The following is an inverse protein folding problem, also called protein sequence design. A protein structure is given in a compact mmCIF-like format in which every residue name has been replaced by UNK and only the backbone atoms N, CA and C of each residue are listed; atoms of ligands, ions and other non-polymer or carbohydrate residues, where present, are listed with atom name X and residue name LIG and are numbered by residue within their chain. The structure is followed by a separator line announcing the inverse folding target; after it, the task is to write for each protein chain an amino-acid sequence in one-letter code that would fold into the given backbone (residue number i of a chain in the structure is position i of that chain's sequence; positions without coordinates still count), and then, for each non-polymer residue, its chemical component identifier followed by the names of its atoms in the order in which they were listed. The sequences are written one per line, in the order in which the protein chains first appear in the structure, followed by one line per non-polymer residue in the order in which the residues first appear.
data_IF_928389256487
#
_entry.id   IF_928389256487
#
_cell.length_a   1.000
_cell.length_b   1.000
_cell.length_c   1.000
_cell.angle_alpha   90.00
_cell.angle_beta   90.00
_cell.angle_gamma   90.00
#
_symmetry.space_group_name_H-M   'P 1'
#
loop_
_entity.id
_entity.type
_entity.pdbx_description
1 polymer ?
#
# COMPACT_ATOMS: atom_id res chain seq x y z
N UNK A 1 -43.83 17.39 -0.10
CA UNK A 1 -42.46 16.94 0.66
C UNK A 1 -41.66 15.69 0.23
N UNK A 2 -40.41 16.06 -0.28
CA UNK A 2 -39.54 14.54 -0.49
C UNK A 2 -39.49 14.24 0.68
N UNK A 3 -39.30 12.31 0.74
CA UNK A 3 -38.71 11.62 1.47
C UNK A 3 -37.04 11.70 2.24
N UNK A 4 -36.61 12.47 3.04
CA UNK A 4 -35.52 12.00 3.66
C UNK A 4 -34.46 10.90 2.54
N UNK A 5 -33.06 10.80 2.90
CA UNK A 5 -32.63 9.59 2.51
C UNK A 5 -32.33 8.82 3.31
N UNK A 6 -32.61 7.56 3.15
CA UNK A 6 -32.62 6.46 4.01
C UNK A 6 -31.04 6.92 4.80
N UNK A 7 -30.70 6.54 5.81
CA UNK A 7 -29.40 6.21 6.57
C UNK A 7 -29.06 5.12 5.68
N UNK A 8 -28.14 4.14 5.40
CA UNK A 8 -27.37 3.28 4.80
C UNK A 8 -27.40 2.02 5.76
N UNK A 9 -28.33 1.64 6.54
CA UNK A 9 -29.06 0.16 6.67
C UNK A 9 -27.74 -1.19 6.88
N UNK A 10 -26.94 -0.78 5.84
CA UNK A 10 -26.19 -2.50 5.14
C UNK A 10 -24.68 -2.07 5.80
N UNK A 11 -24.67 -1.32 6.46
CA UNK A 11 -23.51 -1.36 7.85
C UNK A 11 -23.76 -2.00 8.88
N UNK A 12 -24.64 -1.23 9.58
CA UNK A 12 -25.15 -1.74 10.97
C UNK A 12 -25.88 -3.07 11.04
N UNK A 13 -25.54 -4.20 9.67
CA UNK A 13 -25.97 -4.98 9.83
C UNK A 13 -24.88 -6.66 10.03
N UNK A 14 -23.25 -5.58 10.00
CA UNK A 14 -22.06 -6.59 10.40
C UNK A 14 -21.98 -5.99 11.56
N UNK A 15 -22.32 -5.35 12.69
CA UNK A 15 -22.12 -5.01 14.01
C UNK A 15 -23.24 -5.66 15.05
N UNK A 16 -24.19 -6.42 14.41
CA UNK A 16 -25.37 -7.22 15.13
C UNK A 16 -24.53 -8.61 15.46
N UNK A 17 -24.38 -8.65 17.13
CA UNK A 17 -24.06 -9.85 17.57
C UNK A 17 -25.00 -10.64 18.19
N UNK A 18 -25.70 -11.04 16.90
CA UNK A 18 -26.83 -11.85 17.43
C UNK A 18 -26.59 -13.28 18.38
N UNK A 19 -26.44 -13.69 18.80
CA UNK A 19 -25.90 -15.07 19.47
C UNK A 19 -27.17 -16.35 18.97
N UNK A 20 -26.28 -16.60 17.92
CA UNK A 20 -26.66 -17.68 16.59
C UNK A 20 -26.24 -17.86 15.53
N UNK A 21 -25.56 -16.71 14.97
CA UNK A 21 -25.20 -16.46 13.36
C UNK A 21 -24.04 -17.67 13.12
N UNK A 22 -23.52 -18.58 12.70
CA UNK A 22 -22.44 -19.62 12.55
C UNK A 22 -21.51 -18.33 11.26
N UNK A 23 -20.31 -18.24 11.82
CA UNK A 23 -19.13 -17.51 11.01
C UNK A 23 -19.16 -17.58 9.51
N UNK A 24 -20.09 -18.50 8.37
CA UNK A 24 -20.45 -18.22 6.88
C UNK A 24 -20.94 -17.66 6.91
N UNK A 25 -22.45 -17.67 7.62
CA UNK A 25 -23.29 -16.28 7.10
C UNK A 25 -22.91 -14.88 6.88
N UNK A 26 -22.19 -14.52 8.32
CA UNK A 26 -21.69 -13.08 7.85
C UNK A 26 -20.74 -12.52 7.24
N UNK A 27 -19.92 -13.73 6.55
CA UNK A 27 -18.82 -13.96 5.84
C UNK A 27 -19.95 -14.03 4.22
N UNK A 28 -20.49 -14.85 3.73
CA UNK A 28 -21.50 -14.89 2.85
C UNK A 28 -22.21 -13.61 2.55
N UNK A 29 -22.86 -12.48 3.93
CA UNK A 29 -23.35 -11.15 3.46
C UNK A 29 -22.20 -10.81 3.30
N UNK A 30 -21.12 -9.98 4.06
CA UNK A 30 -19.65 -9.48 3.48
C UNK A 30 -19.72 -9.33 2.13
N UNK A 31 -19.63 -10.61 1.93
CA UNK A 31 -19.00 -10.82 0.36
C UNK A 31 -19.99 -10.28 -0.67
N UNK A 32 -21.17 -10.19 -0.52
CA UNK A 32 -22.52 -10.07 -0.87
C UNK A 32 -22.63 -8.40 -1.21
N UNK A 33 -22.05 -7.53 0.47
CA UNK A 33 -22.07 -6.33 0.32
C UNK A 33 -20.95 -6.02 -1.20
N UNK A 34 -19.96 -6.70 -0.33
CA UNK A 34 -18.56 -5.55 -1.25
C UNK A 34 -18.83 -6.21 -3.22
N UNK A 35 -19.49 -7.33 -3.38
CA UNK A 35 -19.81 -7.36 -4.74
C UNK A 35 -20.42 -6.38 -5.20
N UNK A 36 -21.71 -6.39 -4.17
CA UNK A 36 -22.69 -5.15 -4.45
C UNK A 36 -21.96 -3.51 -4.85
N UNK A 37 -21.42 -3.60 -4.02
CA UNK A 37 -20.59 -1.82 -3.74
C UNK A 37 -19.52 -2.43 -5.27
N UNK A 38 -18.77 -3.33 -5.95
CA UNK A 38 -18.04 -2.68 -6.85
C UNK A 38 -18.59 -3.14 -8.04
N UNK A 39 -20.13 -3.46 -8.01
CA UNK A 39 -20.44 -3.98 -9.28
C UNK A 39 -20.90 -2.45 -9.72
N UNK A 40 -21.76 -2.09 -8.34
CA UNK A 40 -22.07 -0.31 -8.26
C UNK A 40 -21.30 0.45 -9.00
N UNK A 41 -19.90 0.86 -8.45
CA UNK A 41 -19.43 1.28 -8.70
C UNK A 41 -18.42 1.22 -10.04
N UNK A 42 -18.00 -0.01 -10.79
CA UNK A 42 -17.60 -0.02 -12.07
C UNK A 42 -18.75 0.51 -13.41
N UNK A 43 -20.25 0.14 -12.98
CA UNK A 43 -21.23 0.33 -13.24
C UNK A 43 -21.04 1.76 -13.61
N UNK A 44 -21.30 2.61 -12.52
CA UNK A 44 -21.36 3.85 -12.36
C UNK A 44 -20.28 4.80 -12.66
N UNK A 45 -18.95 4.32 -12.92
CA UNK A 45 -17.09 5.25 -13.21
C UNK A 45 -17.71 4.70 -14.73
N UNK A 46 -18.19 3.89 -15.82
CA UNK A 46 -18.07 3.66 -17.38
C UNK A 46 -19.46 4.64 -17.51
N UNK A 47 -20.62 5.06 -16.73
CA UNK A 47 -21.42 6.27 -17.63
C UNK A 47 -20.94 7.66 -16.67
N UNK A 48 -19.96 7.57 -15.81
CA UNK A 48 -19.39 8.98 -15.66
C UNK A 48 -20.48 8.79 -14.37
N UNK A 49 -21.84 8.73 -13.60
CA UNK A 49 -22.11 8.53 -12.44
C UNK A 49 -21.92 8.89 -11.20
N UNK A 50 -20.64 8.13 -10.81
CA UNK A 50 -20.44 8.03 -9.43
C UNK A 50 -20.84 9.18 -8.60
N UNK A 51 -21.37 9.92 -8.43
CA UNK A 51 -22.13 11.02 -8.02
C UNK A 51 -23.50 10.46 -7.10
N UNK A 52 -23.32 9.22 -7.62
CA UNK A 52 -25.16 8.99 -7.30
C UNK A 52 -25.49 7.51 -6.95
N UNK A 53 -23.78 6.90 -6.71
CA UNK A 53 -23.54 5.49 -6.71
C UNK A 53 -23.23 5.14 -5.13
N UNK A 54 -24.26 3.66 -4.76
CA UNK A 54 -24.34 3.36 -3.89
C UNK A 54 -22.97 3.54 -3.23
N UNK A 55 -22.11 3.05 -3.83
CA UNK A 55 -20.28 2.96 -3.37
C UNK A 55 -19.72 4.34 -2.81
N UNK A 56 -20.73 5.41 -3.53
CA UNK A 56 -20.36 6.53 -3.02
C UNK A 56 -20.81 6.81 -1.88
N UNK A 57 -22.27 6.62 -1.37
CA UNK A 57 -22.94 6.92 -0.26
C UNK A 57 -22.59 5.81 0.95
N UNK A 58 -22.02 5.08 0.65
CA UNK A 58 -21.29 4.14 1.34
C UNK A 58 -19.84 4.00 1.82
N UNK A 59 -18.89 4.69 1.37
CA UNK A 59 -17.51 4.63 1.06
C UNK A 59 -16.87 6.05 0.62
N UNK A 60 -18.37 6.96 0.29
CA UNK A 60 -17.24 8.52 0.61
C UNK A 60 -16.32 8.79 1.81
N UNK A 61 -14.60 8.97 1.54
CA UNK A 61 -14.22 9.66 2.56
C UNK A 61 -14.42 11.37 2.94
N UNK A 62 -15.75 11.81 1.89
CA UNK A 62 -16.06 13.38 2.31
C UNK A 62 -17.43 13.28 2.95
N UNK A 63 -18.07 12.26 2.63
CA UNK A 63 -19.88 12.24 3.45
C UNK A 63 -19.87 11.08 4.19
N UNK A 64 -19.10 10.27 4.46
CA UNK A 64 -19.24 9.28 4.89
C UNK A 64 -18.16 8.47 5.77
N UNK A 65 -17.42 9.21 6.28
CA UNK A 65 -16.12 8.72 6.50
C UNK A 65 -16.29 7.64 7.70
N UNK A 66 -17.14 8.09 8.65
CA UNK A 66 -17.41 7.16 9.64
C UNK A 66 -17.38 5.26 9.38
N UNK A 67 -18.01 5.29 8.02
CA UNK A 67 -17.78 4.33 7.60
C UNK A 67 -17.07 3.74 6.69
N UNK A 68 -15.95 4.60 6.87
CA UNK A 68 -14.41 3.90 6.57
C UNK A 68 -13.68 3.44 7.17
N UNK A 69 -14.11 4.72 8.84
CA UNK A 69 -13.05 3.93 9.47
C UNK A 69 -13.29 2.77 10.24
N UNK A 70 -14.99 2.43 10.35
CA UNK A 70 -15.57 1.18 10.65
C UNK A 70 -14.89 0.01 9.56
N UNK A 71 -14.68 0.65 8.62
CA UNK A 71 -13.84 -0.68 7.42
C UNK A 71 -12.93 -0.93 8.15
N UNK A 72 -11.65 0.14 8.58
CA UNK A 72 -10.39 -0.35 8.96
C UNK A 72 -10.40 -0.50 10.28
N UNK A 73 -11.12 -0.41 11.03
CA UNK A 73 -11.26 -1.40 12.56
C UNK A 73 -11.31 -3.00 12.31
N UNK A 74 -12.30 -2.94 11.19
CA UNK A 74 -12.56 -4.24 11.35
C UNK A 74 -11.63 -5.06 10.14
N UNK A 75 -11.09 -4.62 9.54
CA UNK A 75 -9.72 -4.90 8.92
C UNK A 75 -8.58 -5.16 9.96
N UNK A 76 -8.49 -4.04 10.85
CA UNK A 76 -7.34 -4.50 12.02
C UNK A 76 -7.78 -5.41 13.08
N UNK A 77 -9.10 -5.41 12.94
CA UNK A 77 -9.44 -6.96 14.24
C UNK A 77 -9.48 -7.83 13.47
N UNK A 78 -9.66 -7.99 12.02
CA UNK A 78 -9.72 -9.26 11.31
C UNK A 78 -8.41 -9.99 11.69
N UNK A 79 -6.83 -9.28 11.54
CA UNK A 79 -5.62 -9.29 11.23
C UNK A 79 -5.45 -9.23 12.73
N UNK A 80 -5.61 -9.11 13.59
CA UNK A 80 -5.13 -8.96 15.00
C UNK A 80 -5.46 -9.98 15.85
N UNK A 81 -6.82 -10.36 15.71
CA UNK A 81 -7.78 -10.90 16.58
C UNK A 81 -8.07 -12.28 16.71
N UNK A 82 -7.81 -13.33 15.78
CA UNK A 82 -7.49 -15.19 15.91
C UNK A 82 -7.01 -15.26 14.50
N UNK A 83 -6.68 -14.54 13.47
CA UNK A 83 -6.22 -15.57 12.13
C UNK A 83 -4.21 -15.44 12.15
N UNK A 84 -3.87 -14.76 12.99
CA UNK A 84 -2.19 -14.87 12.72
C UNK A 84 -1.28 -14.87 13.91
N UNK A 85 -2.03 -15.58 15.17
CA UNK A 85 -1.29 -15.80 16.43
C UNK A 85 -0.50 -17.28 15.95
N UNK A 86 0.74 -17.18 16.06
CA UNK A 86 1.51 -18.09 15.91
C UNK A 86 1.72 -19.53 15.94
N UNK A 87 1.71 -20.67 15.81
CA UNK A 87 1.86 -21.94 15.78
C UNK A 87 3.01 -22.06 16.49
N UNK A 88 3.39 -21.75 17.98
CA UNK A 88 4.57 -22.40 18.60
C UNK A 88 4.81 -21.78 19.83
N UNK A 89 4.20 -22.37 21.10
CA UNK A 89 5.26 -22.32 22.15
C UNK A 89 4.38 -23.39 23.29
N UNK A 90 3.54 -24.71 23.29
CA UNK A 90 3.83 -25.97 23.78
C UNK A 90 4.79 -26.98 23.49
N UNK A 91 5.61 -27.31 23.07
CA UNK A 91 5.86 -28.26 23.02
C UNK A 91 6.16 -28.60 24.85
N UNK A 92 5.60 -29.50 25.59
CA UNK A 92 5.19 -30.27 26.58
C UNK A 92 4.61 -31.80 26.67
N UNK A 93 5.35 -32.24 25.84
CA UNK A 93 5.09 -33.94 26.60
C UNK A 93 4.11 -34.52 26.46
N UNK A 94 3.48 -35.52 25.54
CA UNK A 94 3.37 -35.93 25.46
C UNK A 94 3.43 -36.84 24.31
N UNK A 95 3.42 -38.53 24.34
CA UNK A 95 4.06 -39.47 22.97
C UNK A 95 2.59 -40.22 22.26
N UNK A 96 1.99 -40.30 20.94
CA UNK A 96 1.48 -41.03 20.73
C UNK A 96 0.46 -39.83 20.12
N UNK A 97 0.36 -39.04 18.90
CA UNK A 97 -0.52 -39.80 17.24
C UNK A 97 -0.23 -38.75 16.77
N UNK A 98 0.74 -39.43 15.50
CA UNK A 98 0.57 -38.68 14.17
C UNK A 98 -0.80 -39.08 13.31
N UNK A 99 -1.33 -37.67 12.27
CA UNK A 99 -2.19 -38.03 11.84
C UNK A 99 -3.15 -37.02 12.28
N UNK A 100 -3.25 -35.79 11.57
CA UNK A 100 -5.00 -35.01 11.66
C UNK A 100 -4.92 -33.57 11.78
N UNK A 101 -4.52 -33.16 11.18
CA UNK A 101 -4.41 -30.95 10.78
C UNK A 101 -5.78 -30.87 10.67
N UNK A 102 -6.48 -30.90 11.90
CA UNK A 102 -8.06 -30.74 11.66
C UNK A 102 -8.51 -29.80 10.47
N UNK A 103 -9.48 -30.47 9.21
CA UNK A 103 -10.09 -30.03 8.10
C UNK A 103 -10.64 -28.47 8.72
N UNK A 104 -11.13 -28.08 10.28
CA UNK A 104 -11.78 -27.13 10.59
C UNK A 104 -10.79 -25.57 10.74
N UNK A 105 -10.01 -26.56 10.98
CA UNK A 105 -8.99 -24.83 11.21
C UNK A 105 -8.01 -24.38 10.19
N UNK A 106 -8.02 -25.55 8.84
CA UNK A 106 -7.88 -24.60 7.58
C UNK A 106 -8.91 -23.57 6.84
N UNK A 107 -10.19 -24.72 7.61
CA UNK A 107 -11.56 -23.86 6.34
C UNK A 107 -11.76 -22.30 7.26
N UNK A 108 -11.05 -22.20 8.31
CA UNK A 108 -11.26 -20.70 9.27
C UNK A 108 -10.14 -19.86 8.58
N UNK A 109 -9.12 -20.39 8.59
CA UNK A 109 -8.11 -19.35 8.30
C UNK A 109 -8.02 -18.80 6.51
N UNK A 110 -9.30 -19.93 6.37
CA UNK A 110 -9.30 -19.60 4.37
C UNK A 110 -10.18 -18.61 4.89
N UNK A 111 -11.12 -18.64 5.61
CA UNK A 111 -12.60 -17.42 5.44
C UNK A 111 -11.80 -16.02 6.21
N UNK A 112 -11.09 -15.94 7.28
CA UNK A 112 -10.38 -15.14 7.39
C UNK A 112 -9.34 -14.31 6.42
N UNK A 113 -8.95 -14.86 5.72
CA UNK A 113 -8.40 -14.37 4.76
C UNK A 113 -9.01 -13.59 3.53
N UNK A 114 -10.11 -14.34 2.84
CA UNK A 114 -11.00 -13.88 2.82
C UNK A 114 -12.05 -12.47 3.31
N UNK A 115 -11.90 -12.61 4.47
CA UNK A 115 -12.59 -11.50 5.20
C UNK A 115 -11.55 -10.13 4.79
N UNK A 116 -10.20 -10.54 5.28
CA UNK A 116 -9.32 -9.13 5.45
C UNK A 116 -8.67 -8.59 3.38
N UNK A 117 -9.56 -9.72 2.54
CA UNK A 117 -9.16 -9.06 0.68
C UNK A 117 -10.55 -8.54 0.72
N UNK A 118 -11.74 -9.05 1.47
CA UNK A 118 -13.09 -7.94 0.98
C UNK A 118 -12.86 -6.73 1.46
N UNK A 119 -12.89 -6.45 3.16
CA UNK A 119 -12.18 -5.39 3.99
C UNK A 119 -11.15 -4.17 2.65
N UNK A 120 -10.03 -4.80 2.15
CA UNK A 120 -9.38 -4.40 1.38
C UNK A 120 -9.84 -3.76 0.07
N UNK A 121 -10.54 -4.69 -0.19
CA UNK A 121 -11.35 -3.92 -1.57
C UNK A 121 -12.20 -3.33 -1.14
N UNK A 122 -13.26 -2.88 -0.38
CA UNK A 122 -14.02 -1.98 -0.19
C UNK A 122 -13.08 -0.50 0.16
N UNK A 123 -11.51 -0.57 0.92
CA UNK A 123 -10.92 0.29 0.88
C UNK A 123 -10.30 0.85 -0.30
N UNK A 124 -10.12 -0.09 -1.16
CA UNK A 124 -9.59 0.33 -2.85
C UNK A 124 -10.86 1.15 -3.58
N UNK A 125 -11.78 0.77 -3.26
CA UNK A 125 -13.27 1.98 -3.80
C UNK A 125 -13.44 2.81 -3.09
N UNK A 126 -13.25 2.76 -1.72
CA UNK A 126 -13.04 4.41 -0.81
C UNK A 126 -11.94 5.53 -1.20
N UNK A 127 -10.87 4.63 -1.92
CA UNK A 127 -9.13 5.42 -2.15
C UNK A 127 -10.08 6.18 -3.54
N UNK A 128 -11.02 5.35 -4.57
CA UNK A 128 -11.59 5.88 -5.57
C UNK A 128 -12.76 6.65 -6.28
N UNK A 129 -13.62 6.32 -5.16
CA UNK A 129 -15.04 6.71 -5.16
C UNK A 129 -15.04 8.60 -5.08
N UNK A 130 -14.68 8.68 -4.36
CA UNK A 130 -14.41 10.37 -4.47
C UNK A 130 -13.84 11.06 -5.78
N UNK A 131 -13.28 10.80 -6.48
CA UNK A 131 -12.77 11.30 -7.44
C UNK A 131 -11.20 11.93 -7.14
N UNK A 132 -10.98 11.95 -5.99
CA UNK A 132 -9.68 12.59 -5.39
C UNK A 132 -8.55 11.48 -4.93
N UNK A 133 -8.02 10.74 -5.53
CA UNK A 133 -7.27 9.31 -4.67
C UNK A 133 -6.14 10.11 -4.02
N UNK A 134 -5.63 11.10 -4.07
CA UNK A 134 -4.49 11.69 -3.15
C UNK A 134 -5.13 11.88 -1.89
N UNK A 135 -6.56 13.02 -2.23
CA UNK A 135 -7.28 13.52 -1.07
C UNK A 135 -7.69 11.95 -0.07
N UNK A 136 -8.37 11.13 -0.37
CA UNK A 136 -9.01 10.11 0.49
C UNK A 136 -7.54 9.28 0.70
N UNK A 137 -6.80 8.70 0.36
CA UNK A 137 -5.68 8.07 0.56
C UNK A 137 -4.95 8.68 2.20
N UNK A 138 -4.59 10.16 1.95
CA UNK A 138 -4.11 10.50 3.05
C UNK A 138 -5.09 10.73 4.27
N UNK A 139 -6.72 10.70 3.86
CA UNK A 139 -7.58 10.37 5.25
C UNK A 139 -7.37 9.10 5.60
N UNK A 140 -7.62 8.20 4.68
CA UNK A 140 -7.05 6.85 4.67
C UNK A 140 -6.33 6.17 5.82
N UNK A 141 -5.40 6.76 5.71
CA UNK A 141 -3.85 6.32 5.68
C UNK A 141 -3.45 7.24 7.13
N UNK A 142 -4.27 8.35 7.72
CA UNK A 142 -4.24 8.98 8.83
C UNK A 142 -4.91 8.23 10.25
N UNK A 143 -6.23 7.53 9.21
CA UNK A 143 -6.61 6.31 10.51
C UNK A 143 -6.06 5.15 10.76
N UNK A 144 -5.29 4.73 10.08
CA UNK A 144 -5.22 3.16 9.53
C UNK A 144 -3.57 3.54 10.52
N UNK A 145 -2.47 4.50 10.11
CA UNK A 145 -1.29 4.42 10.70
C UNK A 145 -1.21 4.55 12.54
N UNK A 146 -1.92 5.07 13.10
CA UNK A 146 -1.71 4.41 14.65
C UNK A 146 -2.51 3.34 15.34
N UNK A 147 -3.26 2.49 14.44
CA UNK A 147 -3.36 0.64 14.68
C UNK A 147 -1.75 0.60 14.13
N UNK A 148 -1.39 0.50 12.91
CA UNK A 148 -0.37 -0.36 12.30
C UNK A 148 1.02 -0.12 13.23
N UNK A 149 1.14 0.72 13.71
CA UNK A 149 2.50 0.99 14.78
C UNK A 149 2.18 0.47 16.01
N UNK A 150 1.00 0.22 16.17
CA UNK A 150 0.35 -0.50 17.55
C UNK A 150 0.15 -2.03 17.29
N UNK A 151 0.64 -2.19 15.84
CA UNK A 151 0.21 -3.99 15.86
C UNK A 151 1.71 -4.58 15.95
N UNK A 152 1.50 -5.32 17.51
CA UNK A 152 2.90 -5.78 18.20
C UNK A 152 3.63 -7.18 17.27
N UNK A 153 2.48 -7.61 16.68
CA UNK A 153 3.68 -9.13 15.73
C UNK A 153 3.69 -8.91 14.42
N UNK A 154 5.11 -8.71 14.05
CA UNK A 154 5.87 -8.88 12.76
C UNK A 154 4.82 -9.01 11.47
N UNK A 155 4.53 -10.51 11.76
CA UNK A 155 3.88 -11.34 11.07
C UNK A 155 2.67 -10.55 10.74
N UNK A 156 1.45 -9.97 11.68
CA UNK A 156 0.37 -9.65 11.78
C UNK A 156 0.66 -8.07 10.64
N UNK A 157 1.75 -7.09 10.91
CA UNK A 157 2.09 -6.28 9.87
C UNK A 157 2.49 -6.74 8.30
N UNK A 158 3.22 -7.51 8.58
CA UNK A 158 3.49 -7.89 6.90
C UNK A 158 2.30 -8.03 6.37
N UNK A 159 0.64 -9.22 6.88
CA UNK A 159 -0.04 -9.58 6.70
C UNK A 159 -1.10 -8.44 6.23
N UNK A 160 -1.25 -6.78 6.79
CA UNK A 160 -1.70 -5.85 6.99
C UNK A 160 -1.22 -5.08 5.84
N UNK A 161 0.13 -4.96 5.83
CA UNK A 161 0.60 -4.35 4.56
C UNK A 161 0.77 -5.32 2.89
N UNK A 162 0.55 -6.71 3.18
CA UNK A 162 0.98 -7.45 1.81
C UNK A 162 -1.00 -7.33 1.34
N UNK A 163 -1.68 -7.64 1.91
CA UNK A 163 -3.03 -7.41 1.90
C UNK A 163 -3.91 -6.28 0.94
N UNK A 164 -3.48 -5.12 1.08
CA UNK A 164 -3.79 -4.10 0.62
C UNK A 164 -3.74 -4.02 -1.02
N UNK A 165 -4.65 -3.09 -1.10
CA UNK A 165 -5.04 -3.27 -2.63
C UNK A 165 -4.31 -2.61 -3.42
N UNK A 166 -4.84 -1.17 -3.11
CA UNK A 166 -4.74 0.18 -3.11
C UNK A 166 -2.81 0.03 -2.72
N UNK A 167 -2.55 0.33 -4.37
CA UNK A 167 -0.58 0.52 -4.18
C UNK A 167 -0.65 2.00 -3.93
N UNK A 168 -1.68 3.16 -3.86
CA UNK A 168 -1.47 4.43 -3.70
C UNK A 168 -2.00 4.58 -2.15
N UNK A 169 -2.46 3.82 -1.16
CA UNK A 169 -2.35 3.74 -0.01
C UNK A 169 -1.48 3.09 0.57
N UNK A 170 -1.42 2.21 -0.05
CA UNK A 170 0.21 1.46 0.50
C UNK A 170 1.28 2.15 0.77
N UNK A 171 1.31 3.12 -0.72
CA UNK A 171 2.66 3.86 -0.29
C UNK A 171 2.99 5.12 0.53
N UNK A 172 1.30 5.82 0.67
CA UNK A 172 1.15 6.32 2.01
C UNK A 172 1.33 6.11 3.44
N UNK A 173 0.61 4.95 3.62
CA UNK A 173 0.95 3.98 4.90
C UNK A 173 2.62 3.84 5.07
N UNK A 174 3.06 3.19 4.32
CA UNK A 174 4.56 3.09 4.28
C UNK A 174 5.25 4.54 4.04
N UNK A 175 5.01 5.46 3.94
CA UNK A 175 5.72 6.83 3.96
C UNK A 175 5.60 7.40 5.14
N UNK A 176 4.47 7.10 6.28
CA UNK A 176 4.08 7.94 6.93
C UNK A 176 4.59 6.98 8.15
N UNK A 177 4.81 5.15 8.02
CA UNK A 177 5.51 4.72 8.73
C UNK A 177 6.83 5.32 8.80
N UNK A 178 7.89 4.86 7.79
CA UNK A 178 8.79 5.36 7.59
C UNK A 178 9.41 6.59 7.95
N UNK A 179 8.18 7.72 7.89
CA UNK A 179 8.66 9.11 8.53
C UNK A 179 8.52 9.36 10.22
N UNK A 180 7.51 8.28 10.43
CA UNK A 180 7.36 8.03 11.70
C UNK A 180 9.15 7.39 12.41
N UNK A 181 9.58 6.64 12.22
CA UNK A 181 10.68 5.84 12.34
C UNK A 181 12.07 6.78 11.75
N UNK A 182 12.21 8.02 11.31
CA UNK A 182 13.44 9.23 10.71
C UNK A 182 13.82 10.18 11.80
N UNK A 183 14.69 10.13 12.55
CA UNK A 183 15.52 11.04 13.08
C UNK A 183 14.82 12.58 12.68
N UNK A 184 15.13 12.64 11.71
CA UNK A 184 14.57 13.84 10.80
C UNK A 184 13.94 13.61 10.16
N UNK A 185 12.53 14.21 10.11
CA UNK A 185 11.54 14.18 8.97
C UNK A 185 11.54 14.61 7.67
N UNK A 186 11.77 14.38 6.49
CA UNK A 186 11.89 15.35 5.36
C UNK A 186 10.20 15.82 4.99
N UNK A 187 9.90 16.89 4.89
CA UNK A 187 8.76 17.59 4.17
C UNK A 187 8.40 17.16 2.65
N UNK A 188 9.38 16.96 1.98
CA UNK A 188 9.56 17.05 0.58
C UNK A 188 8.38 15.55 0.53
N UNK A 189 7.60 15.82 -0.43
CA UNK A 189 6.82 14.75 -1.73
C UNK A 189 7.76 13.22 -1.58
N UNK A 190 6.59 12.10 -1.46
CA UNK A 190 7.33 10.84 -1.56
C UNK A 190 7.61 10.49 -3.27
N UNK A 191 9.10 10.69 -3.49
CA UNK A 191 10.28 10.11 -4.84
C UNK A 191 10.99 9.27 -4.66
N UNK A 192 11.79 8.63 -5.44
CA UNK A 192 12.83 8.09 -4.92
C UNK A 192 14.38 8.41 -4.62
N UNK A 193 14.66 9.60 -4.51
CA UNK A 193 15.17 10.49 -3.62
C UNK A 193 14.38 10.38 -1.82
N UNK A 194 13.85 10.44 -1.71
CA UNK A 194 12.61 10.43 -0.23
C UNK A 194 13.21 8.80 -0.29
N UNK A 195 12.70 7.76 -0.99
CA UNK A 195 13.45 6.56 -0.69
C UNK A 195 14.61 6.49 -0.14
N UNK A 196 15.55 6.69 -0.91
CA UNK A 196 17.05 6.90 -0.61
C UNK A 196 17.29 7.41 0.86
N UNK A 197 16.57 8.66 0.91
CA UNK A 197 16.54 9.16 2.30
C UNK A 197 16.44 8.04 3.36
N UNK A 198 15.06 7.55 3.11
CA UNK A 198 14.67 6.78 4.17
C UNK A 198 15.82 5.66 4.64
N UNK A 199 16.40 5.03 3.44
CA UNK A 199 16.98 3.88 3.58
C UNK A 199 18.11 4.26 4.69
N UNK A 200 19.06 5.74 4.42
CA UNK A 200 19.90 5.94 4.94
C UNK A 200 19.77 6.75 6.23
N UNK A 201 18.78 6.66 7.22
CA UNK A 201 18.04 7.60 8.64
C UNK A 201 16.95 7.19 9.05
N UNK A 202 16.47 5.85 8.55
CA UNK A 202 15.95 4.86 9.45
C UNK A 202 16.55 4.70 11.18
N UNK A 203 15.63 4.87 12.14
CA UNK A 203 15.83 4.33 13.24
C UNK A 203 14.64 3.20 14.17
N UNK A 204 15.13 2.66 14.16
CA UNK A 204 14.19 1.25 14.71
C UNK A 204 13.27 1.63 15.85
N UNK A 205 12.33 3.12 15.61
CA UNK A 205 11.45 3.04 16.67
C UNK A 205 10.15 2.56 16.91
N UNK A 206 9.79 1.65 16.19
CA UNK A 206 8.47 0.76 16.17
C UNK A 206 8.37 -0.33 17.39
N UNK A 207 7.06 -0.74 18.20
CA UNK A 207 7.47 -1.19 19.70
C UNK A 207 7.14 -2.36 19.05
N UNK A 208 8.26 -3.29 19.56
CA UNK A 208 8.44 -4.81 19.61
C UNK A 208 7.58 -5.18 20.87
N UNK A 209 6.89 -6.24 20.80
CA UNK A 209 6.59 -7.11 22.12
C UNK A 209 7.53 -8.56 22.17
N UNK A 210 8.06 -8.79 20.73
CA UNK A 210 9.36 -10.18 20.35
C UNK A 210 10.82 -9.35 20.80
N UNK A 211 11.53 -10.33 21.64
CA UNK A 211 12.68 -10.20 22.23
C UNK A 211 13.20 -10.70 20.95
N UNK A 212 12.57 -10.27 20.08
CA UNK A 212 13.95 -10.49 18.54
C UNK A 212 15.21 -9.88 18.12
N UNK A 213 15.84 -10.54 17.68
CA UNK A 213 17.40 -10.19 17.65
C UNK A 213 17.36 -8.59 16.19
N UNK A 214 18.28 -7.96 16.54
CA UNK A 214 18.18 -6.62 16.09
C UNK A 214 18.20 -6.80 14.65
N UNK A 215 18.87 -7.75 14.27
CA UNK A 215 18.98 -7.83 12.42
C UNK A 215 17.40 -8.20 11.90
N UNK A 216 16.26 -9.01 12.62
CA UNK A 216 15.21 -9.45 12.54
C UNK A 216 14.23 -8.02 11.74
N UNK A 217 14.86 -6.96 12.82
CA UNK A 217 13.60 -5.28 12.64
C UNK A 217 14.00 -5.12 11.58
N UNK A 218 15.74 -4.91 10.95
CA UNK A 218 16.19 -4.50 9.81
C UNK A 218 15.68 -4.97 8.75
N UNK A 219 15.64 -6.64 9.08
CA UNK A 219 14.90 -7.59 7.67
C UNK A 219 13.10 -7.09 7.20
N UNK A 220 12.65 -6.84 8.50
CA UNK A 220 11.58 -5.77 8.31
C UNK A 220 11.28 -4.79 7.85
N UNK A 221 12.57 -3.84 8.24
CA UNK A 221 12.42 -2.92 7.66
C UNK A 221 13.09 -2.30 6.22
N UNK A 222 14.04 -3.31 5.42
CA UNK A 222 14.11 -3.45 4.27
C UNK A 222 12.42 -4.20 3.77
N UNK A 223 12.03 -5.20 4.24
CA UNK A 223 10.91 -5.38 3.59
C UNK A 223 9.74 -4.43 3.43
N UNK A 224 9.47 -3.57 4.10
CA UNK A 224 8.81 -2.56 4.27
C UNK A 224 9.03 -1.67 3.01
N UNK A 225 10.95 -1.04 2.92
CA UNK A 225 11.50 -0.47 1.98
C UNK A 225 11.10 -1.07 0.47
N UNK A 226 11.36 -2.22 0.27
CA UNK A 226 11.25 -2.91 -0.77
C UNK A 226 9.38 -2.86 -1.33
N UNK A 227 8.57 -3.11 -0.38
CA UNK A 227 7.25 -2.93 -1.20
C UNK A 227 6.89 -1.71 -1.04
N UNK A 228 7.65 -0.63 -0.27
CA UNK A 228 7.22 0.65 -1.37
C UNK A 228 7.98 1.32 -2.16
N UNK A 229 8.83 0.83 -2.84
CA UNK A 229 9.70 1.15 -3.88
C UNK A 229 9.01 0.67 -4.73
N UNK A 230 8.37 -0.89 -4.66
CA UNK A 230 7.83 -1.47 -6.04
C UNK A 230 6.05 -0.86 -5.75
N UNK A 231 5.68 -0.53 -4.83
CA UNK A 231 4.13 0.06 -4.85
C UNK A 231 4.56 1.72 -5.23
N UNK A 232 5.41 2.40 -5.27
CA UNK A 232 5.66 3.67 -5.77
C UNK A 232 5.42 3.44 -7.25
N UNK A 233 6.29 2.57 -7.54
CA UNK A 233 6.43 2.78 -9.15
C UNK A 233 5.36 2.46 -9.77
N UNK A 234 4.78 1.19 -9.43
CA UNK A 234 3.41 1.16 -9.47
C UNK A 234 2.36 2.41 -9.81
N UNK A 235 2.49 3.29 -8.73
CA UNK A 235 1.59 4.56 -8.60
C UNK A 235 1.88 5.57 -9.68
N UNK A 236 3.50 5.35 -10.26
CA UNK A 236 3.86 6.76 -10.86
C UNK A 236 2.89 5.47 -11.87
N UNK A 237 3.74 4.57 -12.64
CA UNK A 237 3.45 3.78 -14.25
C UNK A 237 2.17 3.83 -14.76
N UNK A 238 1.06 3.81 -13.61
CA UNK A 238 -0.05 3.52 -13.80
C UNK A 238 -1.15 4.92 -13.15
N UNK A 239 -0.35 6.00 -13.32
CA UNK A 239 -0.92 7.23 -12.75
C UNK A 239 -1.71 6.93 -12.06
N UNK A 240 -1.91 6.38 -10.76
CA UNK A 240 -2.70 6.17 -9.67
C UNK A 240 -2.99 7.77 -8.74
N UNK A 241 -2.28 8.67 -8.67
CA UNK A 241 -2.50 10.03 -8.34
C UNK A 241 -3.71 10.76 -9.32
N UNK A 242 -3.93 10.09 -10.28
CA UNK A 242 -4.54 10.96 -10.95
C UNK A 242 -5.95 9.75 -10.61
N UNK A 243 -7.56 11.12 -10.83
CA UNK A 243 -8.99 10.29 -10.37
C UNK A 243 -8.60 8.52 -11.69
N UNK A 244 -9.39 7.97 -11.23
CA UNK A 244 -9.83 6.87 -12.81
C UNK A 244 -10.54 7.54 -13.37
N UNK A 245 -11.77 8.38 -13.90
CA UNK A 245 -11.95 8.85 -15.08
C UNK A 245 -10.63 9.83 -15.87
N UNK A 246 -9.78 10.41 -15.36
CA UNK A 246 -8.27 11.23 -15.82
C UNK A 246 -7.20 9.69 -16.47
N UNK A 247 -7.45 8.85 -15.23
CA UNK A 247 -6.27 7.83 -15.43
C UNK A 247 -6.69 7.07 -16.62
N UNK A 248 -7.36 7.07 -16.63
CA UNK A 248 -8.30 5.77 -18.26
C UNK A 248 -8.10 6.81 -19.31
N UNK A 249 -7.87 8.17 -19.39
CA UNK A 249 -7.64 9.08 -20.71
C UNK A 249 -6.17 9.27 -20.84
N UNK A 250 -5.26 9.00 -19.62
CA UNK A 250 -4.13 9.43 -19.85
C UNK A 250 -3.30 8.11 -20.07
N UNK A 251 -4.04 6.78 -19.79
CA UNK A 251 -3.70 5.35 -20.87
C UNK A 251 -3.92 5.42 -22.02
N UNK A 252 -5.57 5.74 -22.73
CA UNK A 252 -5.44 5.89 -23.78
C UNK A 252 -4.84 6.39 -24.98
N UNK A 253 -4.25 7.97 -24.42
CA UNK A 253 -3.70 8.65 -24.74
C UNK A 253 -1.80 8.45 -24.31
N UNK A 254 -1.81 6.53 -24.30
CA UNK A 254 -0.19 6.86 -23.79
C UNK A 254 0.41 7.15 -22.89
N UNK A 255 0.11 7.97 -22.28
CA UNK A 255 0.75 9.18 -21.54
C UNK A 255 2.02 9.01 -20.70
N UNK A 256 2.59 9.43 -20.73
CA UNK A 256 4.17 9.48 -20.19
C UNK A 256 3.75 9.68 -18.43
N UNK A 257 4.14 8.61 -17.39
CA UNK A 257 4.26 8.78 -16.19
C UNK A 257 4.70 9.96 -15.61
N UNK A 258 3.49 10.62 -14.66
CA UNK A 258 4.39 11.98 -14.13
C UNK A 258 5.37 11.43 -13.04
N UNK A 259 6.60 11.64 -13.15
CA UNK A 259 7.40 12.17 -12.45
C UNK A 259 7.36 13.07 -11.43
N UNK A 260 8.00 12.59 -9.80
CA UNK A 260 8.39 14.14 -9.36
C UNK A 260 9.42 14.38 -9.42
N UNK A 261 9.81 15.67 -9.61
CA UNK A 261 11.04 16.36 -9.46
C UNK A 261 12.09 15.63 -8.95
N UNK A 262 12.23 15.32 -7.67
CA UNK A 262 13.05 14.44 -7.19
C UNK A 262 13.02 12.92 -7.46
N UNK A 263 13.01 12.56 -8.70
CA UNK A 263 13.01 11.18 -9.22
C UNK A 263 13.94 10.82 -9.95
N UNK A 264 14.92 12.04 -10.08
CA UNK A 264 16.11 11.86 -10.84
C UNK A 264 17.35 11.77 -10.07
N UNK A 265 17.21 10.58 -9.83
CA UNK A 265 18.82 9.95 -8.84
C UNK A 265 19.42 8.93 -10.14
N UNK A 266 20.85 9.48 -9.51
CA UNK A 266 22.12 8.57 -10.83
C UNK A 266 22.31 7.32 -10.07
N UNK A 267 23.17 6.34 -10.85
CA UNK A 267 23.52 5.05 -10.19
C UNK A 267 24.38 5.22 -9.30
N UNK A 268 24.84 6.51 -9.31
CA UNK A 268 26.43 6.68 -8.24
C UNK A 268 25.96 7.05 -7.11
N UNK A 269 24.66 7.96 -7.04
CA UNK A 269 23.93 7.86 -5.68
C UNK A 269 23.12 7.01 -5.35
N UNK A 270 23.08 6.22 -5.85
CA UNK A 270 22.14 4.46 -5.21
C UNK A 270 23.23 3.72 -4.77
N UNK A 271 24.39 3.42 -5.09
CA UNK A 271 25.57 3.24 -4.71
C UNK A 271 26.41 3.60 -3.61
N UNK A 272 26.72 5.21 -3.91
CA UNK A 272 26.80 5.51 -2.58
C UNK A 272 25.66 5.53 -1.57
N UNK A 273 24.41 5.68 -1.56
CA UNK A 273 23.20 5.21 -0.52
C UNK A 273 23.46 3.57 0.26
N UNK A 274 23.85 2.95 -0.98
CA UNK A 274 23.42 1.30 -0.47
C UNK A 274 24.77 1.02 0.41
N UNK A 275 26.12 1.65 -0.41
CA UNK A 275 27.23 1.50 0.62
C UNK A 275 27.20 2.15 1.74
N UNK A 276 26.84 3.42 2.33
CA UNK A 276 26.50 3.59 3.29
C UNK A 276 25.36 2.75 4.40
N UNK A 277 24.64 2.47 3.92
CA UNK A 277 23.79 1.79 4.50
C UNK A 277 24.07 0.47 4.73
N UNK A 278 24.87 -0.44 4.06
CA UNK A 278 25.51 -1.57 4.56
C UNK A 278 26.75 -1.04 5.08
N UNK A 279 27.51 -0.31 5.14
CA UNK A 279 28.87 0.04 6.39
C UNK A 279 27.70 -0.08 7.59
N UNK A 280 26.72 1.25 8.02
CA UNK A 280 26.06 1.48 9.15
C UNK A 280 25.96 0.48 9.72
N UNK A 281 25.02 -0.91 8.61
CA UNK A 281 24.40 -2.06 9.14
C UNK A 281 25.33 -2.73 9.49
N UNK A 282 26.28 -3.09 8.77
CA UNK A 282 27.54 -3.63 9.21
C UNK A 282 28.02 -3.68 11.00
N UNK A 283 28.65 -1.89 11.02
CA UNK A 283 28.45 -1.35 12.11
C UNK A 283 27.80 -2.02 13.63
N UNK A 284 26.48 -1.93 13.34
CA UNK A 284 25.40 -2.22 14.60
C UNK A 284 25.16 -3.91 14.83
N UNK A 285 24.92 -4.34 13.72
CA UNK A 285 24.91 -5.89 13.73
C UNK A 285 26.16 -6.46 14.18
N UNK A 286 27.51 -6.35 13.90
CA UNK A 286 28.55 -6.69 14.16
C UNK A 286 29.10 -6.96 12.68
N UNK A 287 30.35 -8.53 13.14
CA UNK A 287 31.40 -8.94 11.80
C UNK A 287 30.40 -9.41 10.57
N UNK A 288 29.29 -9.96 10.44
CA UNK A 288 28.85 -10.21 9.09
C UNK A 288 27.80 -10.23 9.06
N UNK A 289 26.82 -9.81 8.00
CA UNK A 289 25.46 -9.34 7.82
C UNK A 289 24.91 -10.76 7.74
N UNK A 290 23.43 -10.96 7.95
CA UNK A 290 22.65 -12.52 7.48
C UNK A 290 22.53 -12.18 6.23
N UNK A 291 22.43 -13.61 5.87
CA UNK A 291 22.17 -13.80 3.79
C UNK A 291 20.78 -12.81 3.28
N UNK A 292 19.81 -13.22 4.54
CA UNK A 292 18.72 -12.60 4.42
C UNK A 292 18.60 -11.05 4.17
N UNK A 293 19.05 -10.46 5.13
CA UNK A 293 19.31 -9.27 4.85
C UNK A 293 20.52 -8.76 3.55
N UNK A 294 21.17 -9.36 2.62
CA UNK A 294 22.31 -9.27 1.76
C UNK A 294 21.44 -9.38 0.87
N UNK A 295 20.32 -10.23 0.54
CA UNK A 295 19.16 -10.69 -0.38
C UNK A 295 18.41 -9.61 -0.66
N UNK A 296 18.08 -8.82 0.53
CA UNK A 296 17.41 -8.01 0.52
C UNK A 296 17.81 -6.27 -0.10
N UNK A 297 19.19 -5.89 0.34
CA UNK A 297 19.81 -4.90 -0.34
C UNK A 297 20.22 -5.19 -1.69
N UNK A 298 20.23 -6.09 -2.03
CA UNK A 298 20.59 -6.76 -3.86
C UNK A 298 19.72 -6.37 -4.34
N UNK A 299 18.25 -6.87 -3.65
CA UNK A 299 17.12 -6.85 -4.38
C UNK A 299 16.77 -4.86 -4.45
N UNK A 300 17.04 -4.37 -3.50
CA UNK A 300 16.49 -2.81 -2.89
C UNK A 300 17.45 -2.13 -4.08
N UNK A 301 18.62 -2.98 -4.47
CA UNK A 301 19.54 -2.35 -5.31
C UNK A 301 19.85 -2.27 -6.60
N UNK A 302 19.00 -3.11 -7.03
CA UNK A 302 18.95 -3.45 -8.28
C UNK A 302 16.86 -3.29 -8.76
N UNK A 303 16.14 -3.02 -7.78
CA UNK A 303 14.77 -2.20 -7.89
C UNK A 303 15.13 -0.43 -8.00
N UNK A 304 16.20 -0.07 -7.51
CA UNK A 304 16.94 1.40 -7.71
C UNK A 304 17.32 1.55 -8.63
N UNK A 305 18.01 0.79 -9.23
CA UNK A 305 18.67 1.01 -10.46
C UNK A 305 17.72 0.88 -11.78
N UNK A 306 17.01 0.05 -11.33
CA UNK A 306 15.77 -0.01 -12.80
C UNK A 306 15.14 1.16 -13.04
N UNK A 307 14.36 1.78 -11.58
CA UNK A 307 13.59 2.57 -11.08
C UNK A 307 14.06 4.04 -12.22
N UNK A 308 15.42 4.11 -11.51
CA UNK A 308 16.38 5.05 -12.28
C UNK A 308 16.64 5.41 -13.51
N UNK A 309 16.57 3.85 -14.00
CA UNK A 309 16.98 3.67 -15.88
C UNK A 309 15.64 4.12 -16.07
N UNK A 310 14.36 3.46 -16.24
CA UNK A 310 13.08 4.29 -16.35
C UNK A 310 13.20 5.72 -16.80
N UNK A 311 13.46 6.59 -15.57
CA UNK A 311 13.52 8.09 -14.99
C UNK A 311 14.33 8.85 -16.29
N UNK A 312 15.56 7.80 -16.30
CA UNK A 312 16.47 8.88 -16.80
C UNK A 312 16.26 8.49 -18.67
N UNK A 313 15.76 7.85 -18.58
CA UNK A 313 15.07 6.96 -20.35
C UNK A 313 14.18 8.14 -20.90
N UNK A 314 13.05 8.41 -19.63
CA UNK A 314 12.25 9.45 -20.05
C UNK A 314 12.68 10.87 -19.73
N UNK A 315 13.16 11.14 -19.08
CA UNK A 315 14.04 12.67 -19.62
C UNK A 315 14.89 13.09 -20.64
N UNK A 316 15.58 11.77 -21.14
CA UNK A 316 16.08 11.97 -22.12
C UNK A 316 15.18 11.48 -23.27
N UNK A 317 14.23 11.41 -23.93
CA UNK A 317 12.97 11.35 -24.68
C UNK A 317 12.82 13.20 -25.09
N UNK A 318 12.31 13.65 -23.49
CA UNK A 318 11.83 15.11 -23.48
C UNK A 318 13.13 16.05 -24.05
N UNK A 319 14.36 15.72 -23.52
CA UNK A 319 15.00 16.72 -24.28
C UNK A 319 15.28 16.81 -25.85
N UNK A 320 15.13 14.78 -26.21
CA UNK A 320 15.05 15.06 -27.88
C UNK A 320 14.13 15.71 -27.99
N UNK A 321 12.82 16.16 -28.26
CA UNK A 321 11.62 17.04 -28.67
C UNK A 321 12.30 18.58 -28.69
N UNK A 322 13.39 19.10 -27.80
CA UNK A 322 13.38 20.37 -27.86
C UNK A 322 14.42 20.60 -28.43
N UNK A 323 14.97 19.56 -29.56
CA UNK A 323 16.21 20.47 -30.75
C UNK A 323 15.51 20.28 -31.44
N UNK A 324 14.48 20.44 -32.51
CA UNK A 324 13.83 20.61 -33.50
C UNK A 324 12.79 21.82 -33.45
N UNK A 325 12.76 22.72 -33.54
CA UNK A 325 12.78 24.16 -33.64
C UNK A 325 13.06 25.51 -33.97
N UNK A 326 12.98 25.44 -35.33
CA UNK A 326 13.42 26.73 -36.11
C UNK A 326 15.28 26.87 -36.20
N UNK A 327 15.22 26.31 -37.47
CA UNK A 327 16.59 27.77 -38.42
C UNK A 327 15.28 27.90 -39.61
N UNK A 328 15.77 29.52 -39.94
CA UNK A 328 15.10 30.46 -40.85
C UNK A 328 15.52 30.05 -42.39
N UNK A 329 14.81 29.66 -42.91
CA UNK A 329 15.28 29.27 -44.54
C UNK A 329 15.32 30.71 -44.91
N UNK A 330 16.48 31.21 -45.59
CA UNK A 330 16.83 31.95 -46.38
C UNK A 330 15.88 31.60 -47.58
N UNK A 331 15.48 33.03 -48.27
CA UNK A 331 14.83 32.08 -50.11
C UNK A 331 15.19 33.37 -50.57
N UNK A 332 16.02 33.11 -51.24
CA UNK A 332 16.81 33.72 -52.57
C UNK A 332 15.45 33.50 -54.01
N UNK A 333 15.68 35.27 -54.13
CA UNK A 333 14.70 35.29 -55.68
C UNK A 333 15.98 35.43 -56.41
N UNK A 334 15.73 34.53 -57.49
CA UNK A 334 16.38 34.85 -58.82
C UNK A 334 15.21 34.43 -60.08
N UNK A 335 14.43 35.32 -61.09
CA UNK A 335 14.22 34.98 -62.38
C UNK A 335 13.00 35.44 -62.33
#
# INVERSE_FOLDING_TARGET
EFPSPAEPVILTSLTCSCPGETLPGRFLFLQYVVQTLEDDFQRNLRLRFLQKSIAKEVLSCDRCFSNVKEVIEWLVAAITGLGFSQPRKQQQKTPADTLGRSPTCCLTLVLWHRVVLLLQRMLSIAVEVDRSPNCSTNKIADVIFPYLVNIPLRSQREAFLNSMESQLLRCKVLELLFHHSCDMPASLPLSLSKILYFLGRHSLLLQYQDHEVTWVRWDEMLQHLILLLTSYRTVVLEHLRSSLSERMDLIISNAKPQLQANDSITSVDIELHIKNFSSRLLQILGKSLPPQIMDKVCALEALLLHSSGLAALQVRQELGWAGYGNSPRMRGAAA
#
